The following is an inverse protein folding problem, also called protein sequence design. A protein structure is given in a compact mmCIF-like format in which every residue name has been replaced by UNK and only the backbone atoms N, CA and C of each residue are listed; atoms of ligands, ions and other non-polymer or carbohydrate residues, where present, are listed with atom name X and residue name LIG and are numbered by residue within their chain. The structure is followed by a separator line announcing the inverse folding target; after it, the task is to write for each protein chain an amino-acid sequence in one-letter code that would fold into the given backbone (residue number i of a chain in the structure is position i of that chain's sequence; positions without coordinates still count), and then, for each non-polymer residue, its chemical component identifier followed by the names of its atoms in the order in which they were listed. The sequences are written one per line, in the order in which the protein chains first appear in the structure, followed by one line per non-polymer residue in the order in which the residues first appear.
data_IF_391486334774
#
_entry.id   IF_391486334774
#
_cell.length_a   1.000
_cell.length_b   1.000
_cell.length_c   1.000
_cell.angle_alpha   90.00
_cell.angle_beta   90.00
_cell.angle_gamma   90.00
#
_symmetry.space_group_name_H-M   'P 1'
#
loop_
_entity.id
_entity.type
_entity.pdbx_description
1 polymer ?
#
# COMPACT_ATOMS: atom_id res chain seq x y z
N UNK A 1 1.40 -51.43 -24.65
CA UNK A 1 0.88 -50.85 -23.84
C UNK A 1 1.46 -49.43 -23.57
N UNK A 2 0.66 -48.26 -23.39
CA UNK A 2 1.36 -47.00 -23.30
C UNK A 2 0.83 -46.15 -22.05
N UNK A 3 0.51 -46.15 -21.03
CA UNK A 3 0.13 -45.80 -19.85
C UNK A 3 1.01 -44.90 -18.77
N UNK A 4 2.37 -44.33 -19.71
CA UNK A 4 3.09 -43.51 -18.76
C UNK A 4 2.98 -42.10 -19.43
N UNK A 5 2.73 -41.59 -20.85
CA UNK A 5 2.86 -40.62 -20.64
C UNK A 5 1.76 -39.39 -20.72
N UNK A 6 0.61 -39.86 -20.12
CA UNK A 6 -0.49 -39.44 -19.45
C UNK A 6 -0.34 -38.78 -18.02
N UNK A 7 0.70 -39.00 -17.50
CA UNK A 7 0.83 -38.63 -15.97
C UNK A 7 1.75 -37.19 -16.02
N UNK A 8 2.51 -37.26 -16.91
CA UNK A 8 3.61 -35.46 -16.57
C UNK A 8 2.30 -34.32 -17.24
N UNK A 9 1.79 -35.00 -18.19
CA UNK A 9 0.70 -33.72 -18.69
C UNK A 9 -0.11 -32.94 -17.68
N UNK A 10 -0.28 -34.12 -16.43
CA UNK A 10 -1.40 -33.52 -15.46
C UNK A 10 -0.81 -33.06 -14.56
N UNK A 11 0.62 -33.16 -13.93
CA UNK A 11 1.71 -32.71 -12.49
C UNK A 11 1.93 -31.12 -13.48
N UNK A 12 2.09 -30.73 -14.54
CA UNK A 12 2.57 -29.33 -15.35
C UNK A 12 1.29 -28.46 -14.92
N UNK A 13 -0.35 -28.87 -15.44
CA UNK A 13 -0.89 -28.45 -14.65
C UNK A 13 -1.48 -27.85 -13.77
N UNK A 14 -1.31 -28.96 -12.87
CA UNK A 14 -1.57 -28.66 -11.13
C UNK A 14 -0.88 -27.63 -10.66
N UNK A 15 0.61 -27.59 -10.88
CA UNK A 15 1.67 -26.10 -10.64
C UNK A 15 0.91 -25.76 -11.29
N UNK A 16 1.00 -25.00 -12.32
CA UNK A 16 0.37 -23.78 -12.73
C UNK A 16 -0.57 -23.30 -12.12
N UNK A 17 -1.68 -23.85 -11.74
CA UNK A 17 -2.79 -23.51 -10.86
C UNK A 17 -2.68 -23.28 -9.41
N UNK A 18 -1.60 -23.98 -8.71
CA UNK A 18 -1.07 -23.93 -7.43
C UNK A 18 -0.77 -22.73 -7.12
N UNK A 19 0.07 -21.82 -8.16
CA UNK A 19 1.06 -20.81 -7.90
C UNK A 19 -0.09 -19.85 -8.03
N UNK A 20 -0.85 -19.97 -9.08
CA UNK A 20 -2.15 -19.10 -9.37
C UNK A 20 -2.27 -18.99 -8.36
N UNK A 21 -3.22 -19.86 -7.62
CA UNK A 21 -4.19 -19.34 -6.32
C UNK A 21 -3.82 -18.82 -5.17
N UNK A 22 -1.97 -19.45 -4.76
CA UNK A 22 -1.02 -18.78 -3.86
C UNK A 22 -0.93 -17.14 -4.37
N UNK A 23 -1.02 -17.03 -5.12
CA UNK A 23 -0.93 -15.46 -5.65
C UNK A 23 -1.85 -14.56 -5.44
N UNK A 24 -2.69 -15.05 -5.83
CA UNK A 24 -4.32 -14.54 -5.94
C UNK A 24 -4.82 -14.10 -3.83
N UNK A 25 -4.47 -15.28 -2.95
CA UNK A 25 -4.23 -14.97 -1.77
C UNK A 25 -3.46 -13.67 -1.31
N UNK A 26 -2.47 -13.63 -1.83
CA UNK A 26 -1.49 -12.73 -1.72
C UNK A 26 -1.27 -11.84 -1.75
N UNK A 27 -1.80 -11.06 -3.00
CA UNK A 27 -2.55 -9.85 -3.36
C UNK A 27 -3.68 -9.35 -2.47
N UNK A 28 -4.70 -10.13 -1.87
CA UNK A 28 -5.55 -9.65 -1.15
C UNK A 28 -5.30 -9.60 -0.33
N UNK A 29 -4.52 -9.74 0.84
CA UNK A 29 -3.68 -9.88 2.03
C UNK A 29 -2.76 -8.51 1.97
N UNK A 30 -2.30 -8.41 1.07
CA UNK A 30 -1.60 -6.60 0.99
C UNK A 30 -2.52 -5.72 1.21
N UNK A 31 -3.17 -5.57 0.09
CA UNK A 31 -4.59 -4.70 -0.20
C UNK A 31 -5.36 -4.22 1.57
N UNK A 32 -5.35 -5.63 1.72
CA UNK A 32 -6.30 -5.74 3.51
C UNK A 32 -5.35 -5.09 4.36
N UNK A 33 -4.34 -5.38 4.43
CA UNK A 33 -3.25 -4.68 5.38
C UNK A 33 -3.35 -3.40 5.15
N UNK A 34 -2.55 -3.05 4.02
CA UNK A 34 -2.83 -1.57 3.40
C UNK A 34 -3.81 -0.56 4.05
N UNK A 35 -5.35 -1.57 3.69
CA UNK A 35 -6.33 -0.41 4.20
C UNK A 35 -6.59 -0.31 5.53
N UNK A 36 -5.83 -1.38 6.74
CA UNK A 36 -5.93 -1.28 7.84
C UNK A 36 -5.08 0.05 8.81
N UNK A 37 -3.86 0.03 7.87
CA UNK A 37 -3.00 1.26 8.31
C UNK A 37 -3.07 2.52 7.39
N UNK A 38 -3.99 2.44 6.22
CA UNK A 38 -3.99 4.02 5.77
C UNK A 38 -3.28 3.73 4.68
N UNK A 39 -3.21 4.39 3.44
CA UNK A 39 -1.94 4.93 2.11
C UNK A 39 -1.24 5.43 2.88
N UNK A 40 0.17 5.46 2.84
CA UNK A 40 1.16 6.55 3.13
C UNK A 40 1.18 7.63 2.03
N UNK A 41 0.98 9.08 2.76
CA UNK A 41 0.95 9.94 1.95
C UNK A 41 -1.04 10.39 1.98
N UNK A 42 -2.14 9.39 2.61
CA UNK A 42 -3.04 9.74 2.30
C UNK A 42 -3.60 10.27 3.52
N UNK A 43 -3.97 11.82 3.64
CA UNK A 43 -4.22 12.34 4.79
C UNK A 43 -5.53 12.75 5.56
N UNK A 44 -6.47 12.38 4.14
CA UNK A 44 -7.95 12.83 4.86
C UNK A 44 -8.47 11.39 4.89
N UNK A 45 -7.79 10.09 4.83
CA UNK A 45 -8.33 9.03 4.85
C UNK A 45 -9.53 8.51 3.50
N UNK A 46 -9.34 9.01 2.64
CA UNK A 46 -10.05 8.74 1.17
C UNK A 46 -9.41 7.58 0.60
N UNK A 47 -8.46 6.99 0.48
CA UNK A 47 -7.68 5.63 0.06
C UNK A 47 -6.88 6.45 -1.58
N UNK A 48 -6.75 7.50 -1.56
CA UNK A 48 -6.21 8.23 -2.71
C UNK A 48 -5.31 9.18 -2.19
N UNK A 49 -4.18 9.37 -2.78
CA UNK A 49 -3.25 10.37 -2.50
C UNK A 49 -3.25 11.54 -3.85
N UNK A 50 -3.64 12.70 -3.22
CA UNK A 50 -3.91 13.38 -4.15
C UNK A 50 -4.01 15.17 -3.68
N UNK A 51 -4.24 16.25 -4.46
CA UNK A 51 -3.96 17.22 -4.30
C UNK A 51 -4.65 18.10 -2.78
N UNK A 52 -5.32 17.29 -2.57
CA UNK A 52 -6.29 17.32 -0.96
C UNK A 52 -4.90 16.68 0.10
N UNK A 53 -4.02 16.08 -0.29
CA UNK A 53 -3.13 15.66 1.06
C UNK A 53 -2.32 16.50 0.91
N UNK A 54 -1.78 17.02 -0.42
CA UNK A 54 -0.75 18.00 -0.48
C UNK A 54 -1.35 19.73 0.36
N UNK A 55 -3.00 19.61 0.18
CA UNK A 55 -3.12 20.59 0.83
C UNK A 55 -3.21 20.52 2.18
N UNK A 56 -3.22 19.40 2.67
CA UNK A 56 -3.48 19.05 4.30
C UNK A 56 -2.11 19.57 5.17
N UNK A 57 -1.03 18.78 4.38
CA UNK A 57 0.29 18.92 4.61
C UNK A 57 0.82 20.29 5.33
N UNK A 58 0.23 21.15 3.34
CA UNK A 58 0.84 22.44 3.47
C UNK A 58 0.13 22.89 4.72
N UNK A 59 -1.00 22.83 5.09
CA UNK A 59 -1.36 23.48 5.93
C UNK A 59 -0.98 23.14 7.40
N UNK A 60 -0.51 22.59 7.59
CA UNK A 60 0.08 22.02 8.54
C UNK A 60 1.43 22.54 9.08
N UNK A 61 2.23 22.74 7.46
CA UNK A 61 3.44 23.35 8.10
C UNK A 61 3.36 24.96 8.19
N UNK A 62 2.39 25.36 7.06
CA UNK A 62 1.96 26.53 7.36
C UNK A 62 1.63 26.92 9.20
N UNK A 63 0.46 26.64 9.99
CA UNK A 63 -0.46 27.05 10.45
C UNK A 63 -0.09 26.31 11.88
N UNK A 64 0.68 24.63 12.03
CA UNK A 64 0.89 24.18 13.07
C UNK A 64 -0.67 23.48 13.39
N UNK A 65 -1.61 23.38 12.13
CA UNK A 65 -2.86 22.67 11.91
C UNK A 65 -3.28 21.88 11.27
N UNK A 66 -4.48 21.22 11.34
CA UNK A 66 -4.58 20.06 10.22
C UNK A 66 -4.38 18.68 10.70
N UNK A 67 -3.08 18.74 10.56
CA UNK A 67 -2.78 17.14 11.03
C UNK A 67 -2.61 17.16 13.00
N UNK A 68 -3.67 16.35 13.70
CA UNK A 68 -3.57 16.38 14.75
C UNK A 68 -3.47 14.93 15.75
N UNK A 69 -4.09 14.14 14.85
CA UNK A 69 -3.78 12.55 15.01
C UNK A 69 -2.58 12.05 14.99
N UNK A 70 -2.21 10.71 15.27
CA UNK A 70 -0.65 10.10 15.62
C UNK A 70 -0.76 9.23 14.30
N UNK A 71 -1.93 9.19 13.73
CA UNK A 71 -2.52 7.68 12.25
C UNK A 71 -1.78 8.80 11.20
N UNK A 72 -2.41 9.74 10.93
CA UNK A 72 -2.54 10.87 10.14
C UNK A 72 -0.84 11.46 10.28
N UNK A 73 -0.35 11.87 11.33
CA UNK A 73 0.87 12.24 11.37
C UNK A 73 1.92 10.93 10.75
N UNK A 74 1.76 9.66 10.86
CA UNK A 74 2.33 8.52 10.44
C UNK A 74 2.33 8.19 9.40
N UNK A 75 1.05 8.55 8.36
CA UNK A 75 1.27 8.57 7.06
C UNK A 75 1.53 9.61 6.33
N UNK A 76 1.59 10.97 7.24
CA UNK A 76 2.45 12.09 7.03
C UNK A 76 3.86 11.96 6.63
N UNK A 77 4.68 11.20 7.93
CA UNK A 77 5.83 11.18 7.67
C UNK A 77 7.04 9.95 6.77
N UNK A 78 6.70 10.93 5.05
CA UNK A 78 7.12 9.89 4.08
C UNK A 78 8.82 9.74 4.25
N UNK A 79 9.50 10.23 4.60
CA UNK A 79 10.79 10.08 4.78
C UNK A 79 11.25 9.04 6.08
N UNK A 80 10.30 8.98 7.29
CA UNK A 80 10.57 8.54 8.44
C UNK A 80 11.52 8.78 9.22
N UNK A 81 11.97 10.42 9.21
CA UNK A 81 12.79 10.87 10.26
C UNK A 81 11.90 11.41 11.38
N UNK A 82 11.30 11.29 11.43
CA UNK A 82 9.90 12.01 12.38
C UNK A 82 9.77 13.18 13.00
N UNK A 83 9.97 13.61 11.69
CA UNK A 83 9.82 15.19 11.35
C UNK A 83 8.91 15.64 10.28
N UNK A 84 7.76 16.00 10.74
CA UNK A 84 6.70 16.34 9.68
C UNK A 84 7.49 17.63 9.06
N UNK A 85 7.97 17.85 7.96
CA UNK A 85 8.69 19.19 7.38
C UNK A 85 8.37 19.07 5.89
N UNK A 86 9.09 20.05 5.00
CA UNK A 86 8.98 20.24 3.89
C UNK A 86 9.43 19.04 2.84
N UNK A 87 10.37 17.94 3.55
CA UNK A 87 11.37 17.01 2.73
C UNK A 87 9.92 16.36 2.39
N UNK A 88 8.79 15.98 3.42
CA UNK A 88 7.64 15.02 3.30
C UNK A 88 7.04 15.98 1.89
N UNK A 89 6.40 16.65 2.32
CA UNK A 89 5.68 17.47 1.13
C UNK A 89 6.48 17.89 -0.43
N UNK A 90 7.34 17.35 -0.22
CA UNK A 90 8.63 17.23 -1.28
C UNK A 90 8.15 15.81 -2.01
N UNK A 91 8.16 14.83 -0.92
CA UNK A 91 7.68 13.34 -1.43
C UNK A 91 6.10 12.97 -1.60
N UNK A 92 5.32 14.00 -1.22
CA UNK A 92 4.12 13.71 -1.63
C UNK A 92 3.53 13.99 -2.85
N UNK A 93 4.28 15.12 -3.54
CA UNK A 93 4.47 15.43 -5.05
C UNK A 93 4.77 14.75 -6.10
#
# INVERSE_FOLDING_TARGET
MPKQKTIFKRAAAALTAAFAAGSLAVSAYAATEQRLVGYMGDLNGDMFVSDIDIQILTEHLLTNGGITDPETAFRADLNKDQCLDVRDLTLLR
#
